data_IF_489271745930
#
_entry.id   IF_489271745930
#
_cell.length_a   1.000
_cell.length_b   1.000
_cell.length_c   1.000
_cell.angle_alpha   90.00
_cell.angle_beta   90.00
_cell.angle_gamma   90.00
#
_symmetry.space_group_name_H-M   'P 1'
#
loop_
_entity.id
_entity.type
_entity.pdbx_description
1 polymer ?
2 polymer ?
3 polymer ?
4 non-polymer ?
5 water ?
#
loop_
_entity_poly.entity_id
_entity_poly.type
_entity_poly.pdbx_seq_one_letter_code
_entity_poly.pdbx_strand_id
2 'polyribonucleotide' 'UCCAGUA' ?
3 'polyribonucleotide' '(GTP)GAACACUAUACUACUGGAUAAUCAAAGACAAAUCUGCCCGAAGGGUUUGAGAACAUACCCAUUGCACUCCGGGUAUGCAGAGGUGGCAGCCUCCGGUGGGUUAAAACCCAACGUUCUCAACAAUAGUG(A23)' ?
#
# COMPACT_ATOMS: atom_id res chain seq x y z
N UNK A 7 18.09 10.80 -11.04
CA UNK A 7 17.44 11.26 -12.27
C UNK A 7 16.72 10.12 -13.02
N UNK A 8 15.58 10.45 -13.66
CA UNK A 8 14.73 9.53 -14.42
C UNK A 8 15.51 8.60 -15.35
N UNK A 9 15.07 7.36 -15.46
CA UNK A 9 15.77 6.33 -16.23
C UNK A 9 14.80 5.26 -16.73
N UNK A 10 14.98 4.80 -17.96
CA UNK A 10 14.10 3.79 -18.56
C UNK A 10 13.75 2.65 -17.59
N UNK A 11 14.72 2.26 -16.76
CA UNK A 11 14.59 1.09 -15.89
C UNK A 11 14.36 1.46 -14.44
N UNK A 12 13.45 0.75 -13.78
CA UNK A 12 13.25 1.00 -12.35
C UNK A 12 13.76 -0.16 -11.48
N UNK A 13 14.22 0.19 -10.28
CA UNK A 13 14.72 -0.78 -9.32
C UNK A 13 13.68 -0.95 -8.27
N UNK A 14 13.30 -2.19 -8.00
CA UNK A 14 12.28 -2.47 -7.02
C UNK A 14 12.83 -3.46 -6.03
N UNK A 15 12.79 -3.13 -4.75
CA UNK A 15 13.15 -4.10 -3.73
C UNK A 15 12.11 -4.16 -2.64
N UNK A 16 12.44 -4.84 -1.55
CA UNK A 16 11.45 -5.17 -0.53
C UNK A 16 10.37 -6.09 -1.11
N UNK A 17 10.73 -6.88 -2.11
CA UNK A 17 9.80 -7.86 -2.68
C UNK A 17 9.75 -9.10 -1.80
N UNK A 18 8.61 -9.76 -1.75
CA UNK A 18 8.47 -11.01 -1.01
C UNK A 18 9.46 -12.05 -1.52
N UNK A 19 10.32 -12.56 -0.64
CA UNK A 19 11.40 -13.44 -1.07
C UNK A 19 10.96 -14.90 -1.15
N UNK A 20 9.74 -15.19 -0.74
CA UNK A 20 9.21 -16.55 -0.82
C UNK A 20 8.60 -16.88 -2.21
N UNK A 21 8.50 -15.87 -3.06
CA UNK A 21 7.84 -15.98 -4.36
C UNK A 21 8.79 -16.46 -5.48
N UNK A 22 8.36 -17.51 -6.20
CA UNK A 22 9.13 -18.08 -7.32
C UNK A 22 9.39 -17.09 -8.44
N UNK A 23 10.48 -17.30 -9.15
CA UNK A 23 10.91 -16.39 -10.21
C UNK A 23 9.88 -16.26 -11.33
N UNK A 24 9.34 -17.38 -11.78
CA UNK A 24 8.38 -17.35 -12.88
C UNK A 24 7.18 -16.51 -12.50
N UNK A 25 6.64 -16.79 -11.31
CA UNK A 25 5.43 -16.15 -10.81
C UNK A 25 5.63 -14.66 -10.68
N UNK A 26 6.70 -14.29 -10.00
CA UNK A 26 7.04 -12.89 -9.76
C UNK A 26 7.17 -12.12 -11.06
N UNK A 27 7.72 -12.76 -12.09
CA UNK A 27 7.93 -12.14 -13.38
C UNK A 27 6.60 -11.78 -14.06
N UNK A 28 5.67 -12.73 -14.10
CA UNK A 28 4.40 -12.41 -14.73
C UNK A 28 3.59 -11.43 -13.90
N UNK A 29 3.69 -11.54 -12.57
CA UNK A 29 2.97 -10.67 -11.66
C UNK A 29 3.44 -9.24 -11.72
N UNK A 30 4.71 -9.04 -12.03
CA UNK A 30 5.24 -7.69 -12.16
C UNK A 30 4.81 -7.10 -13.48
N UNK A 31 4.86 -7.92 -14.54
CA UNK A 31 4.53 -7.46 -15.87
C UNK A 31 3.07 -7.07 -15.96
N UNK A 32 2.26 -7.70 -15.12
CA UNK A 32 0.82 -7.48 -15.15
C UNK A 32 0.46 -6.14 -14.52
N UNK A 33 1.20 -5.73 -13.51
CA UNK A 33 0.83 -4.48 -12.83
C UNK A 33 1.55 -3.26 -13.41
N UNK A 34 2.53 -3.49 -14.28
CA UNK A 34 3.35 -2.41 -14.80
C UNK A 34 3.05 -2.10 -16.27
N UNK A 35 2.51 -3.09 -16.97
CA UNK A 35 2.14 -2.92 -18.36
C UNK A 35 1.17 -1.75 -18.56
N UNK A 36 0.33 -1.51 -17.58
CA UNK A 36 -0.65 -0.44 -17.74
C UNK A 36 0.01 0.94 -17.76
N UNK A 37 1.35 0.96 -17.74
CA UNK A 37 2.13 2.19 -17.75
C UNK A 37 2.93 2.41 -19.02
N UNK A 38 3.03 1.37 -19.84
CA UNK A 38 3.79 1.45 -21.07
C UNK A 38 4.38 0.15 -21.58
N UNK A 39 5.23 0.26 -22.59
CA UNK A 39 5.88 -0.90 -23.19
C UNK A 39 7.03 -1.36 -22.32
N UNK A 40 7.16 -2.67 -22.12
CA UNK A 40 8.21 -3.19 -21.23
C UNK A 40 9.15 -4.11 -21.99
N UNK A 41 10.37 -3.62 -22.22
CA UNK A 41 11.33 -4.38 -23.02
C UNK A 41 11.63 -5.72 -22.39
N UNK A 42 11.96 -5.68 -21.09
CA UNK A 42 12.25 -6.90 -20.34
C UNK A 42 12.17 -6.64 -18.83
N UNK A 43 12.22 -7.69 -18.03
CA UNK A 43 12.16 -7.50 -16.60
C UNK A 43 13.05 -8.50 -15.88
N UNK A 44 14.14 -7.99 -15.32
CA UNK A 44 15.19 -8.82 -14.74
C UNK A 44 14.88 -9.22 -13.31
N UNK A 45 14.99 -10.52 -13.03
CA UNK A 45 14.73 -11.03 -11.70
C UNK A 45 15.64 -12.20 -11.36
N UNK A 46 16.44 -12.04 -10.30
CA UNK A 46 17.27 -13.13 -9.78
C UNK A 46 16.96 -13.45 -8.31
N UNK A 47 17.19 -14.69 -7.91
CA UNK A 47 16.95 -15.09 -6.53
C UNK A 47 18.23 -15.51 -5.82
N UNK A 48 19.35 -15.02 -6.33
CA UNK A 48 20.64 -15.12 -5.66
C UNK A 48 20.61 -14.62 -4.22
N UNK A 49 21.75 -14.70 -3.56
CA UNK A 49 21.88 -14.16 -2.21
C UNK A 49 21.83 -12.65 -2.29
N UNK A 50 22.43 -12.12 -3.34
CA UNK A 50 22.66 -10.70 -3.46
C UNK A 50 21.50 -9.99 -4.16
N UNK A 51 20.85 -10.70 -5.09
CA UNK A 51 19.84 -10.07 -5.94
C UNK A 51 18.38 -10.38 -5.60
N UNK A 52 18.16 -11.12 -4.52
CA UNK A 52 16.80 -11.52 -4.22
C UNK A 52 15.99 -10.37 -3.66
N UNK A 53 14.68 -10.52 -3.65
CA UNK A 53 13.80 -9.53 -3.08
C UNK A 53 13.74 -8.29 -3.95
N UNK A 54 14.53 -8.27 -5.02
CA UNK A 54 14.58 -7.10 -5.88
C UNK A 54 14.24 -7.46 -7.31
N UNK A 55 13.85 -6.44 -8.08
CA UNK A 55 13.63 -6.65 -9.50
C UNK A 55 13.96 -5.40 -10.31
N UNK A 56 14.32 -5.61 -11.57
CA UNK A 56 14.47 -4.51 -12.53
C UNK A 56 13.43 -4.65 -13.64
N UNK A 57 12.78 -3.54 -13.96
CA UNK A 57 11.72 -3.51 -14.96
C UNK A 57 12.11 -2.48 -16.01
N UNK A 58 12.27 -2.92 -17.25
CA UNK A 58 12.73 -2.02 -18.28
C UNK A 58 11.64 -1.52 -19.23
N UNK A 59 11.31 -0.24 -19.13
CA UNK A 59 10.34 0.38 -20.06
C UNK A 59 10.99 0.92 -21.34
N UNK A 60 10.22 0.99 -22.41
CA UNK A 60 10.73 1.50 -23.68
C UNK A 60 10.72 3.02 -23.68
N UNK A 61 9.91 3.62 -22.82
CA UNK A 61 9.84 5.07 -22.74
C UNK A 61 10.22 5.57 -21.34
N UNK A 62 11.02 6.63 -21.26
CA UNK A 62 11.42 7.11 -19.94
C UNK A 62 10.24 7.64 -19.15
N UNK A 63 9.25 8.18 -19.84
CA UNK A 63 8.10 8.75 -19.14
C UNK A 63 7.28 7.66 -18.47
N UNK A 64 7.30 6.46 -19.05
CA UNK A 64 6.55 5.34 -18.52
C UNK A 64 7.14 4.95 -17.18
N UNK A 65 8.46 4.95 -17.14
CA UNK A 65 9.15 4.61 -15.91
C UNK A 65 8.67 5.56 -14.83
N UNK A 66 8.74 6.85 -15.12
CA UNK A 66 8.42 7.90 -14.15
C UNK A 66 7.02 7.73 -13.61
N UNK A 67 6.08 7.53 -14.51
CA UNK A 67 4.68 7.36 -14.15
C UNK A 67 4.50 6.15 -13.24
N UNK A 68 5.18 5.05 -13.56
CA UNK A 68 5.12 3.81 -12.79
C UNK A 68 5.72 3.97 -11.39
N UNK A 69 6.88 4.63 -11.32
CA UNK A 69 7.55 4.89 -10.06
C UNK A 69 6.63 5.63 -9.09
N UNK A 70 5.91 6.62 -9.62
CA UNK A 70 5.12 7.56 -8.81
C UNK A 70 3.79 6.98 -8.34
N UNK A 71 3.02 6.36 -9.24
CA UNK A 71 1.70 5.87 -8.87
C UNK A 71 1.72 4.42 -8.40
N UNK A 72 2.90 3.88 -8.17
CA UNK A 72 3.04 2.47 -7.76
C UNK A 72 3.89 2.31 -6.52
N UNK A 73 4.63 3.36 -6.18
CA UNK A 73 5.43 3.35 -4.96
C UNK A 73 4.62 2.93 -3.74
N UNK A 74 5.08 1.88 -3.06
CA UNK A 74 4.45 1.43 -1.84
C UNK A 74 3.31 0.46 -2.05
N UNK A 75 2.96 0.21 -3.32
CA UNK A 75 1.95 -0.79 -3.64
C UNK A 75 2.16 -2.10 -2.88
N UNK A 76 1.09 -2.64 -2.28
CA UNK A 76 1.10 -3.91 -1.52
C UNK A 76 1.33 -5.11 -2.42
N UNK A 77 2.56 -5.31 -2.88
CA UNK A 77 2.84 -6.38 -3.83
C UNK A 77 3.20 -7.66 -3.10
N UNK A 78 2.28 -8.63 -3.14
CA UNK A 78 2.46 -9.89 -2.41
C UNK A 78 2.63 -9.62 -0.92
N UNK A 79 1.79 -8.73 -0.39
CA UNK A 79 1.77 -8.44 1.04
C UNK A 79 3.00 -7.69 1.51
N UNK A 80 3.65 -6.96 0.60
CA UNK A 80 4.84 -6.20 0.95
C UNK A 80 4.94 -4.95 0.11
N UNK A 81 4.87 -3.79 0.76
CA UNK A 81 4.99 -2.53 0.02
C UNK A 81 6.23 -2.51 -0.89
N UNK A 82 6.04 -2.02 -2.10
CA UNK A 82 7.12 -1.94 -3.06
C UNK A 82 8.01 -0.73 -2.77
N UNK A 83 9.30 -0.82 -3.07
CA UNK A 83 10.16 0.34 -2.93
C UNK A 83 10.80 0.72 -4.25
N UNK A 84 9.99 1.21 -5.17
CA UNK A 84 10.49 1.58 -6.48
C UNK A 84 11.40 2.82 -6.42
N UNK A 85 12.47 2.78 -7.22
CA UNK A 85 13.39 3.90 -7.38
C UNK A 85 13.94 3.79 -8.78
N UNK A 86 14.72 4.78 -9.19
CA UNK A 86 15.29 4.74 -10.53
C UNK A 86 16.56 3.91 -10.48
N UNK A 87 16.85 3.21 -11.57
CA UNK A 87 18.09 2.48 -11.65
C UNK A 87 19.25 3.49 -11.68
N UNK A 88 20.28 3.23 -10.89
CA UNK A 88 21.45 4.11 -10.85
C UNK A 88 22.20 4.11 -12.19
N UNK A 89 22.04 3.04 -12.96
CA UNK A 89 22.70 2.95 -14.26
C UNK A 89 21.77 2.38 -15.33
N UNK A 90 22.08 2.66 -16.58
CA UNK A 90 21.27 2.17 -17.69
C UNK A 90 21.45 0.67 -17.87
N UNK A 91 20.44 0.01 -18.43
CA UNK A 91 20.50 -1.43 -18.66
C UNK A 91 21.24 -1.76 -19.95
N UNK A 92 21.77 -2.98 -20.05
CA UNK A 92 22.50 -3.38 -21.23
C UNK A 92 21.67 -3.25 -22.50
N UNK A 93 20.43 -3.74 -22.45
CA UNK A 93 19.54 -3.72 -23.60
C UNK A 93 19.40 -2.31 -24.17
N UNK A 94 19.43 -1.33 -23.28
CA UNK A 94 19.20 0.05 -23.68
C UNK A 94 20.49 0.70 -24.16
N UNK A 95 21.57 0.47 -23.42
CA UNK A 95 22.87 1.01 -23.80
C UNK A 95 23.28 0.53 -25.20
N UNK A 96 23.12 -0.76 -25.47
CA UNK A 96 23.39 -1.29 -26.80
C UNK A 96 22.18 -1.13 -27.72
N UNK A 97 21.61 0.06 -27.73
CA UNK A 97 20.42 0.35 -28.52
C UNK A 97 20.41 1.82 -28.91
N UNK A 98 20.79 2.67 -27.97
CA UNK A 98 20.83 4.11 -28.19
C UNK A 98 22.09 4.73 -27.59
N UNK D 6 -23.55 -5.29 3.07
CA UNK D 6 -22.98 -4.38 4.06
C UNK D 6 -23.21 -2.92 3.67
N UNK D 7 -24.01 -2.24 4.48
CA UNK D 7 -24.35 -0.85 4.22
C UNK D 7 -23.46 0.08 5.05
N UNK D 8 -23.32 1.34 4.60
CA UNK D 8 -22.45 2.35 5.22
C UNK D 8 -22.67 2.58 6.73
N UNK D 9 -21.71 3.25 7.38
CA UNK D 9 -21.75 3.53 8.82
C UNK D 9 -20.71 4.60 9.21
N UNK D 10 -21.04 5.49 10.15
CA UNK D 10 -20.09 6.51 10.63
C UNK D 10 -18.75 5.95 11.07
N UNK D 11 -18.73 4.74 11.59
CA UNK D 11 -17.50 4.15 12.07
C UNK D 11 -16.97 3.11 11.09
N UNK D 12 -15.67 3.16 10.82
CA UNK D 12 -15.06 2.17 9.94
C UNK D 12 -14.16 1.27 10.77
N UNK D 13 -14.15 -0.01 10.43
CA UNK D 13 -13.33 -0.96 11.17
C UNK D 13 -12.10 -1.26 10.33
N UNK D 14 -10.96 -1.35 10.98
CA UNK D 14 -9.70 -1.61 10.31
C UNK D 14 -9.01 -2.75 11.02
N UNK D 15 -8.42 -3.66 10.25
CA UNK D 15 -7.64 -4.74 10.84
C UNK D 15 -6.41 -5.05 9.99
N UNK D 16 -5.61 -6.00 10.43
CA UNK D 16 -4.34 -6.28 9.79
C UNK D 16 -3.42 -5.09 10.04
N UNK D 17 -3.47 -4.53 11.25
CA UNK D 17 -2.59 -3.44 11.63
C UNK D 17 -1.40 -4.01 12.36
N UNK D 18 -0.23 -3.41 12.14
CA UNK D 18 1.01 -3.81 12.83
C UNK D 18 0.85 -3.86 14.37
N UNK D 19 0.84 -5.07 14.92
CA UNK D 19 0.50 -5.27 16.33
C UNK D 19 1.60 -4.84 17.28
N UNK D 20 2.77 -4.57 16.73
CA UNK D 20 3.94 -4.19 17.50
C UNK D 20 3.87 -2.72 17.94
N UNK D 21 3.07 -1.93 17.23
CA UNK D 21 2.94 -0.49 17.48
C UNK D 21 2.18 -0.14 18.77
N UNK D 22 2.68 0.83 19.53
CA UNK D 22 2.05 1.25 20.78
C UNK D 22 0.70 1.90 20.54
N UNK D 23 -0.24 1.72 21.48
CA UNK D 23 -1.56 2.31 21.34
C UNK D 23 -1.46 3.83 21.13
N UNK D 24 -0.47 4.45 21.74
CA UNK D 24 -0.34 5.89 21.64
C UNK D 24 -0.02 6.29 20.21
N UNK D 25 1.08 5.76 19.69
CA UNK D 25 1.53 6.08 18.34
C UNK D 25 0.45 5.72 17.34
N UNK D 26 -0.08 4.51 17.49
CA UNK D 26 -1.13 4.03 16.62
C UNK D 26 -2.27 5.02 16.54
N UNK D 27 -2.65 5.59 17.69
CA UNK D 27 -3.78 6.51 17.72
C UNK D 27 -3.52 7.77 16.90
N UNK D 28 -2.38 8.41 17.12
CA UNK D 28 -2.10 9.66 16.45
C UNK D 28 -1.82 9.46 14.96
N UNK D 29 -1.10 8.39 14.63
CA UNK D 29 -0.82 8.04 13.25
C UNK D 29 -2.09 7.80 12.45
N UNK D 30 -3.02 7.04 13.02
CA UNK D 30 -4.31 6.82 12.37
C UNK D 30 -5.07 8.13 12.14
N UNK D 31 -5.07 9.00 13.15
CA UNK D 31 -5.77 10.26 13.01
C UNK D 31 -5.15 11.11 11.92
N UNK D 32 -3.82 11.12 11.88
CA UNK D 32 -3.09 11.96 10.95
C UNK D 32 -3.47 11.66 9.50
N UNK D 33 -3.71 10.38 9.23
CA UNK D 33 -3.88 9.96 7.86
C UNK D 33 -5.32 9.93 7.41
N UNK D 34 -6.23 10.01 8.37
CA UNK D 34 -7.66 9.91 8.08
C UNK D 34 -8.37 11.25 8.18
N UNK D 35 -7.74 12.21 8.85
CA UNK D 35 -8.35 13.51 9.07
C UNK D 35 -8.77 14.18 7.76
N UNK D 36 -8.04 13.89 6.70
CA UNK D 36 -8.25 14.57 5.44
C UNK D 36 -9.55 14.15 4.76
N UNK D 37 -10.38 13.40 5.49
CA UNK D 37 -11.64 12.89 4.94
C UNK D 37 -12.86 13.50 5.61
N UNK D 38 -12.65 14.08 6.79
CA UNK D 38 -13.74 14.69 7.55
C UNK D 38 -13.46 14.85 9.04
N UNK D 39 -14.51 15.18 9.79
CA UNK D 39 -14.43 15.30 11.25
C UNK D 39 -14.32 13.92 11.86
N UNK D 40 -13.43 13.74 12.83
CA UNK D 40 -13.33 12.46 13.51
C UNK D 40 -13.66 12.56 15.00
N UNK D 41 -14.87 12.14 15.37
CA UNK D 41 -15.30 12.21 16.75
C UNK D 41 -14.31 11.52 17.68
N UNK D 42 -13.98 10.26 17.37
CA UNK D 42 -12.99 9.52 18.15
C UNK D 42 -12.48 8.31 17.39
N UNK D 43 -11.48 7.66 17.97
CA UNK D 43 -10.90 6.50 17.33
C UNK D 43 -10.49 5.51 18.42
N UNK D 44 -11.17 4.37 18.46
CA UNK D 44 -10.96 3.41 19.53
C UNK D 44 -9.90 2.38 19.16
N UNK D 45 -8.96 2.16 20.07
CA UNK D 45 -7.90 1.19 19.82
C UNK D 45 -7.52 0.44 21.08
N UNK D 46 -7.70 -0.88 21.07
CA UNK D 46 -7.24 -1.69 22.18
C UNK D 46 -6.17 -2.68 21.76
N UNK D 47 -5.32 -3.06 22.71
CA UNK D 47 -4.26 -4.03 22.43
C UNK D 47 -4.51 -5.33 23.17
N UNK D 48 -5.78 -5.61 23.45
CA UNK D 48 -6.21 -6.85 24.07
C UNK D 48 -5.75 -8.05 23.27
N UNK D 49 -6.16 -9.23 23.69
CA UNK D 49 -5.90 -10.43 22.91
C UNK D 49 -6.82 -10.44 21.72
N UNK D 50 -7.97 -9.82 21.87
CA UNK D 50 -9.03 -9.97 20.88
C UNK D 50 -9.23 -8.72 20.03
N UNK D 51 -8.65 -7.61 20.46
CA UNK D 51 -8.87 -6.34 19.80
C UNK D 51 -7.60 -5.74 19.20
N UNK D 52 -6.51 -6.49 19.26
CA UNK D 52 -5.26 -5.98 18.72
C UNK D 52 -5.24 -6.08 17.21
N UNK D 53 -4.39 -5.29 16.59
CA UNK D 53 -4.31 -5.24 15.14
C UNK D 53 -5.57 -4.68 14.51
N UNK D 54 -6.40 -4.03 15.32
CA UNK D 54 -7.66 -3.49 14.83
C UNK D 54 -7.86 -2.09 15.36
N UNK D 55 -8.77 -1.36 14.74
CA UNK D 55 -9.03 -0.01 15.20
C UNK D 55 -10.38 0.39 14.67
N UNK D 56 -11.10 1.19 15.45
CA UNK D 56 -12.37 1.74 15.01
C UNK D 56 -12.26 3.25 14.90
N UNK D 57 -12.39 3.77 13.69
CA UNK D 57 -12.32 5.20 13.49
C UNK D 57 -13.71 5.78 13.27
N UNK D 58 -14.09 6.74 14.10
CA UNK D 58 -15.45 7.29 14.07
C UNK D 58 -15.55 8.68 13.43
N UNK D 59 -16.30 8.77 12.34
CA UNK D 59 -16.47 10.04 11.64
C UNK D 59 -17.82 10.67 12.00
N UNK D 60 -17.89 12.00 11.92
CA UNK D 60 -19.14 12.71 12.16
C UNK D 60 -20.14 12.54 11.01
N UNK D 61 -19.63 12.45 9.78
CA UNK D 61 -20.48 12.29 8.59
C UNK D 61 -20.37 10.89 8.00
N UNK D 62 -21.48 10.34 7.53
CA UNK D 62 -21.49 9.01 6.92
C UNK D 62 -20.61 8.97 5.68
N UNK D 63 -20.76 9.95 4.81
CA UNK D 63 -20.00 10.00 3.57
C UNK D 63 -18.49 9.99 3.84
N UNK D 64 -18.07 10.75 4.85
CA UNK D 64 -16.67 10.81 5.21
C UNK D 64 -16.11 9.41 5.43
N UNK D 65 -16.93 8.54 5.99
CA UNK D 65 -16.53 7.16 6.28
C UNK D 65 -16.40 6.37 4.99
N UNK D 66 -17.34 6.58 4.07
CA UNK D 66 -17.32 5.90 2.78
C UNK D 66 -16.14 6.37 1.96
N UNK D 67 -15.92 7.67 1.95
CA UNK D 67 -14.77 8.22 1.26
C UNK D 67 -13.46 7.63 1.78
N UNK D 68 -13.35 7.49 3.10
CA UNK D 68 -12.10 7.02 3.70
C UNK D 68 -11.94 5.51 3.53
N UNK D 69 -13.06 4.81 3.44
CA UNK D 69 -13.03 3.37 3.25
C UNK D 69 -12.47 3.04 1.88
N UNK D 70 -13.00 3.72 0.86
CA UNK D 70 -12.61 3.49 -0.52
C UNK D 70 -11.17 3.94 -0.86
N UNK D 71 -10.77 5.13 -0.45
CA UNK D 71 -9.51 5.67 -0.94
C UNK D 71 -8.29 5.27 -0.11
N UNK D 72 -8.53 4.54 0.98
CA UNK D 72 -7.43 4.15 1.87
C UNK D 72 -7.28 2.63 1.94
N UNK D 73 -8.24 1.91 1.37
CA UNK D 73 -8.17 0.46 1.36
C UNK D 73 -6.83 -0.01 0.78
N UNK D 74 -6.09 -0.81 1.54
CA UNK D 74 -4.81 -1.30 1.08
C UNK D 74 -3.64 -0.37 1.35
N UNK D 75 -3.91 0.79 1.92
CA UNK D 75 -2.84 1.72 2.28
C UNK D 75 -1.84 1.13 3.28
N UNK D 76 -0.56 1.14 2.92
CA UNK D 76 0.58 0.62 3.70
C UNK D 76 0.79 1.34 5.04
N UNK D 77 0.03 0.97 6.06
CA UNK D 77 0.19 1.56 7.37
C UNK D 77 1.21 0.76 8.19
N UNK D 78 2.35 1.38 8.47
CA UNK D 78 3.42 0.71 9.21
C UNK D 78 3.74 -0.64 8.55
N UNK D 79 3.88 -0.62 7.23
CA UNK D 79 4.32 -1.79 6.48
C UNK D 79 3.28 -2.91 6.53
N UNK D 80 2.02 -2.55 6.36
CA UNK D 80 0.96 -3.54 6.36
C UNK D 80 -0.32 -3.01 5.73
N UNK D 81 -0.75 -3.66 4.64
CA UNK D 81 -1.99 -3.28 3.95
C UNK D 81 -3.19 -3.23 4.90
N UNK D 82 -3.79 -2.07 5.03
CA UNK D 82 -5.01 -1.90 5.83
C UNK D 82 -6.17 -2.65 5.21
N UNK D 83 -7.01 -3.25 6.04
CA UNK D 83 -8.23 -3.87 5.55
C UNK D 83 -9.36 -3.11 6.17
N UNK D 84 -9.91 -2.16 5.44
CA UNK D 84 -10.99 -1.34 5.97
C UNK D 84 -12.34 -1.95 5.60
N UNK D 85 -13.27 -1.95 6.56
CA UNK D 85 -14.65 -2.37 6.34
C UNK D 85 -15.57 -1.47 7.16
N UNK D 86 -16.88 -1.60 6.95
CA UNK D 86 -17.84 -0.88 7.77
C UNK D 86 -18.02 -1.59 9.11
N UNK D 87 -18.24 -0.82 10.16
CA UNK D 87 -18.56 -1.40 11.46
C UNK D 87 -19.96 -2.01 11.41
N UNK D 88 -20.09 -3.26 11.85
CA UNK D 88 -21.38 -3.96 11.82
C UNK D 88 -22.48 -3.24 12.63
N UNK D 89 -22.13 -2.64 13.76
CA UNK D 89 -23.11 -1.87 14.54
C UNK D 89 -22.65 -0.44 14.82
N UNK D 90 -23.59 0.42 15.16
CA UNK D 90 -23.29 1.81 15.46
C UNK D 90 -22.55 1.97 16.80
N UNK D 91 -21.61 2.92 16.84
CA UNK D 91 -20.84 3.17 18.04
C UNK D 91 -21.69 3.83 19.10
N UNK D 92 -21.22 3.80 20.35
CA UNK D 92 -21.98 4.33 21.47
C UNK D 92 -22.06 5.86 21.42
N UNK D 93 -20.99 6.49 20.95
CA UNK D 93 -20.96 7.95 20.83
C UNK D 93 -21.99 8.47 19.83
N UNK D 94 -22.31 7.63 18.83
CA UNK D 94 -23.28 8.01 17.81
C UNK D 94 -24.70 7.63 18.23
N UNK D 95 -24.92 6.36 18.55
CA UNK D 95 -26.23 5.88 18.98
C UNK D 95 -26.81 6.77 20.09
N UNK D 96 -25.94 7.22 20.99
CA UNK D 96 -26.33 8.16 22.03
C UNK D 96 -26.12 9.60 21.56
N UNK D 97 -26.58 9.88 20.35
CA UNK D 97 -26.44 11.21 19.75
C UNK D 97 -27.59 11.47 18.77
N UNK D 98 -28.08 10.40 18.14
CA UNK D 98 -29.16 10.47 17.17
C UNK D 98 -29.96 9.18 17.12
#
# INVERSE_FOLDING_TARGET
MAVPETRPNHTIYINNLNEKIKKDELKKSLHAIFSRFGQILDILVSRSLKMRGQAFVIFKEVSSATNALRSMQGFPFYDKPMRIQYAKTDSDIIAKMK
MAVPETRPNHTIYINNLNEKIKKDELKKSLHAIFSRFGQILDILVSRSLKMRGQAFVIFKEVSSATNALRSMQGFPFYDKPMRIQYAKTDSDIIAKMK
#
